data_IF_998449080729
#
_entry.id   IF_998449080729
#
_cell.length_a   1.000
_cell.length_b   1.000
_cell.length_c   1.000
_cell.angle_alpha   90.00
_cell.angle_beta   90.00
_cell.angle_gamma   90.00
#
_symmetry.space_group_name_H-M   'P 1'
#
loop_
_entity.id
_entity.type
_entity.pdbx_description
1 polymer ?
#
# COMPACT_ATOMS: atom_id res chain seq x y z
N UNK A 1 -3.16 6.10 4.96
CA UNK A 1 -3.56 7.80 4.52
C UNK A 1 -2.34 8.42 5.05
N UNK A 2 -1.91 9.34 3.89
CA UNK A 2 -1.16 10.48 4.46
C UNK A 2 -1.40 11.90 4.86
N UNK A 3 -1.05 12.06 6.54
CA UNK A 3 -1.14 13.10 6.50
C UNK A 3 -2.16 13.01 7.90
N UNK A 4 -2.34 11.44 8.40
CA UNK A 4 -3.07 11.46 9.38
C UNK A 4 -1.66 10.23 10.56
N UNK A 5 -1.80 11.30 12.00
CA UNK A 5 -0.40 9.63 12.17
C UNK A 5 -1.05 8.48 12.98
N UNK A 6 -0.55 7.79 13.55
CA UNK A 6 -0.62 6.45 14.44
C UNK A 6 -2.27 6.28 15.33
N UNK A 7 -2.03 7.60 15.68
CA UNK A 7 -3.08 7.72 16.81
C UNK A 7 -4.33 8.29 16.11
N UNK A 8 -4.22 8.57 15.16
CA UNK A 8 -5.83 9.17 14.07
C UNK A 8 -5.72 10.81 14.44
N UNK A 9 -4.16 11.36 14.52
CA UNK A 9 -4.66 12.58 14.88
C UNK A 9 -4.33 13.17 13.24
N UNK A 10 -5.02 14.16 12.65
CA UNK A 10 -5.32 14.59 11.30
C UNK A 10 -4.04 15.78 11.74
N UNK A 11 -2.60 15.78 11.11
CA UNK A 11 -1.69 16.60 11.17
C UNK A 11 -1.57 17.63 9.81
N UNK A 12 -2.42 16.92 8.75
CA UNK A 12 -2.54 17.71 7.32
C UNK A 12 -1.56 16.90 6.52
N UNK A 13 -1.39 17.08 5.18
CA UNK A 13 -0.33 16.98 4.00
C UNK A 13 0.52 18.88 3.50
N UNK A 14 2.02 18.50 3.63
CA UNK A 14 2.77 19.59 3.44
C UNK A 14 3.04 19.10 1.88
N UNK A 15 2.63 18.70 1.58
CA UNK A 15 3.23 18.57 -0.23
C UNK A 15 2.05 17.97 -1.06
N UNK A 16 1.51 18.61 -2.78
CA UNK A 16 0.53 18.65 -3.39
C UNK A 16 -0.03 16.92 -3.70
N UNK A 17 -0.98 17.00 -4.24
CA UNK A 17 -1.68 15.43 -4.65
C UNK A 17 -0.40 14.81 -5.45
N UNK A 18 -0.39 15.83 -6.32
CA UNK A 18 0.45 15.65 -8.02
C UNK A 18 2.21 15.27 -7.44
N UNK A 19 2.71 16.17 -7.04
CA UNK A 19 4.16 15.71 -6.62
C UNK A 19 4.15 14.40 -5.42
N UNK A 20 3.01 13.93 -4.40
CA UNK A 20 2.99 12.70 -3.76
C UNK A 20 2.64 11.82 -4.86
N UNK A 21 1.48 11.45 -5.44
CA UNK A 21 1.39 10.83 -6.98
C UNK A 21 2.44 10.42 -7.78
N UNK A 22 3.43 11.36 -8.50
CA UNK A 22 4.07 11.05 -9.12
C UNK A 22 5.53 10.57 -8.00
N UNK A 23 5.65 10.61 -7.07
CA UNK A 23 6.56 9.90 -6.13
C UNK A 23 6.48 8.57 -5.84
N UNK A 24 5.32 8.48 -5.35
CA UNK A 24 4.76 6.74 -5.04
C UNK A 24 4.78 6.04 -6.22
N UNK A 25 4.38 6.73 -7.35
CA UNK A 25 4.23 6.06 -8.68
C UNK A 25 5.72 5.50 -8.94
N UNK A 26 6.48 6.32 -9.23
CA UNK A 26 7.89 6.02 -9.31
C UNK A 26 8.58 5.01 -8.46
N UNK A 27 8.18 5.11 -7.05
CA UNK A 27 8.92 4.44 -5.80
C UNK A 27 7.89 2.78 -6.45
N UNK A 28 6.76 2.69 -6.34
CA UNK A 28 6.02 1.65 -6.94
C UNK A 28 7.21 0.71 -8.57
N UNK A 29 6.96 1.59 -9.49
CA UNK A 29 8.13 1.20 -10.24
C UNK A 29 9.61 0.65 -10.00
N UNK A 30 9.85 0.70 -8.96
CA UNK A 30 11.44 0.72 -8.87
C UNK A 30 11.31 -0.56 -7.99
N UNK A 31 10.24 -0.62 -7.07
CA UNK A 31 10.40 -1.02 -5.83
C UNK A 31 9.61 -2.57 -5.83
N UNK A 32 8.02 -2.75 -6.65
CA UNK A 32 7.30 -3.67 -6.50
C UNK A 32 7.06 -4.03 -8.10
N UNK A 33 7.28 -5.54 -8.17
CA UNK A 33 6.93 -6.61 -9.26
C UNK A 33 5.59 -7.23 -9.64
N UNK A 34 4.45 -7.57 -10.03
CA UNK A 34 4.23 -6.76 -11.24
C UNK A 34 4.08 -5.48 -10.54
N UNK A 35 3.97 -4.09 -11.28
CA UNK A 35 3.38 -2.66 -10.43
C UNK A 35 2.04 -2.77 -10.70
N UNK A 36 1.66 -2.80 -9.37
CA UNK A 36 0.27 -2.02 -8.64
C UNK A 36 -0.08 -0.84 -9.52
N UNK A 37 -1.63 -0.99 -10.18
CA UNK A 37 -2.44 0.21 -10.22
C UNK A 37 -3.10 0.70 -8.90
N UNK A 38 -2.48 1.67 -8.16
CA UNK A 38 -3.01 2.65 -6.97
C UNK A 38 -3.81 3.72 -7.84
N UNK A 39 -4.55 4.67 -6.81
CA UNK A 39 -5.42 6.13 -6.94
C UNK A 39 -4.94 6.23 -6.00
N UNK A 40 -4.90 7.73 -6.10
CA UNK A 40 -4.18 8.90 -4.85
C UNK A 40 -5.20 10.13 -4.89
N UNK A 41 -6.13 9.47 -4.03
CA UNK A 41 -7.68 10.92 -3.88
C UNK A 41 -7.01 11.98 -2.45
N UNK A 42 -7.15 13.55 -2.98
CA UNK A 42 -7.39 14.19 -1.88
C UNK A 42 -8.75 14.38 -1.44
N UNK A 43 -8.45 14.56 0.83
CA UNK A 43 -9.51 15.05 1.00
C UNK A 43 -9.41 16.01 1.72
N UNK A 44 -10.54 16.88 2.14
CA UNK A 44 -10.44 17.65 2.96
C UNK A 44 -11.12 17.27 3.95
N UNK A 45 -10.23 17.26 5.18
CA UNK A 45 -11.28 16.76 6.54
C UNK A 45 -10.69 17.96 7.99
N UNK A 46 -11.44 18.60 8.20
CA UNK A 46 -11.77 19.92 9.49
C UNK A 46 -10.66 20.81 8.65
N UNK A 47 -10.22 21.12 7.66
CA UNK A 47 -9.58 22.12 7.06
C UNK A 47 -8.20 21.95 6.77
N UNK A 48 -8.02 20.81 6.98
CA UNK A 48 -6.77 20.34 6.52
C UNK A 48 -6.99 19.29 5.80
N UNK A 49 -5.60 19.20 4.68
CA UNK A 49 -5.94 18.05 3.45
C UNK A 49 -5.20 16.94 3.78
N UNK A 50 -5.80 15.87 3.17
CA UNK A 50 -5.18 14.70 3.63
C UNK A 50 -4.81 13.99 2.14
N UNK A 51 -4.24 12.93 2.01
CA UNK A 51 -4.01 11.93 1.21
C UNK A 51 -5.01 10.65 1.15
N UNK A 52 -5.60 9.89 0.53
CA UNK A 52 -6.52 8.50 0.23
C UNK A 52 -5.64 7.89 -0.50
N UNK A 53 -4.69 7.12 -0.02
CA UNK A 53 -3.98 5.63 -0.99
C UNK A 53 -4.83 4.82 -0.87
N UNK A 54 -5.43 4.27 -2.50
CA UNK A 54 -6.35 3.39 -2.80
C UNK A 54 -5.63 2.14 -3.40
N UNK A 55 -5.85 1.27 -2.49
CA UNK A 55 -4.92 0.23 -3.21
C UNK A 55 -6.05 -1.07 -3.63
N UNK A 56 -6.10 -1.34 -4.91
CA UNK A 56 -7.13 -2.50 -5.47
C UNK A 56 -7.74 -3.90 -4.27
N UNK A 57 -8.60 -4.32 -4.40
CA UNK A 57 -8.37 -5.14 -3.77
C UNK A 57 -7.57 -6.36 -3.96
N UNK A 58 -6.85 -7.52 -3.09
CA UNK A 58 -6.56 -8.93 -3.50
C UNK A 58 -7.04 -9.54 -4.50
N UNK A 59 -6.66 -9.46 -5.45
CA UNK A 59 -6.66 -10.68 -6.15
C UNK A 59 -5.69 -12.21 -6.49
N UNK A 60 -6.80 -13.24 -6.72
CA UNK A 60 -5.82 -14.67 -7.30
C UNK A 60 -4.51 -14.44 -7.50
N UNK A 61 -4.56 -13.65 -8.91
CA UNK A 61 -3.54 -13.84 -9.66
C UNK A 61 -1.94 -12.63 -9.67
N UNK A 62 -2.43 -11.44 -9.21
CA UNK A 62 -1.30 -10.95 -9.30
C UNK A 62 -0.99 -10.82 -7.78
N UNK A 63 0.58 -11.20 -7.33
CA UNK A 63 1.11 -10.98 -6.23
C UNK A 63 2.56 -10.73 -6.40
N UNK A 64 2.36 -9.14 -5.28
CA UNK A 64 3.14 -8.31 -5.40
C UNK A 64 4.58 -8.36 -4.30
N UNK A 65 5.49 -8.68 -5.16
CA UNK A 65 6.97 -8.81 -4.47
C UNK A 65 7.59 -7.54 -4.12
N UNK A 66 8.51 -7.24 -3.08
CA UNK A 66 9.21 -5.70 -3.20
C UNK A 66 10.52 -6.71 -3.30
N UNK A 67 10.51 -6.02 -4.29
CA UNK A 67 11.92 -6.29 -4.91
C UNK A 67 13.57 -5.92 -4.45
N UNK A 68 13.57 -5.25 -3.55
CA UNK A 68 14.42 -4.50 -2.59
C UNK A 68 14.67 -5.88 -1.58
N UNK A 69 14.00 -6.52 -0.88
CA UNK A 69 14.79 -7.64 -0.61
C UNK A 69 13.90 -9.07 -0.98
N UNK A 70 13.32 -9.41 -2.20
CA UNK A 70 12.76 -10.16 -2.93
C UNK A 70 11.90 -11.19 -2.21
N UNK A 71 11.05 -10.60 -1.50
CA UNK A 71 10.04 -10.44 -0.23
C UNK A 71 8.94 -10.35 -0.81
N UNK A 72 7.57 -11.12 -0.24
CA UNK A 72 6.27 -11.36 -0.50
C UNK A 72 5.81 -10.78 0.94
N UNK A 73 5.48 -9.54 1.01
CA UNK A 73 4.67 -9.08 2.11
C UNK A 73 3.32 -9.12 2.38
N UNK A 74 2.80 -9.38 3.84
CA UNK A 74 1.53 -9.36 3.75
C UNK A 74 1.23 -8.23 5.27
N UNK A 75 0.42 -7.31 5.35
CA UNK A 75 -0.05 -6.50 6.15
C UNK A 75 -1.16 -7.84 7.02
N UNK A 76 -0.63 -7.54 8.23
CA UNK A 76 -1.71 -8.03 9.60
C UNK A 76 -1.90 -6.84 10.48
N UNK A 77 -3.17 -6.66 10.69
CA UNK A 77 -3.57 -5.22 11.52
C UNK A 77 -2.71 -4.18 10.92
N UNK A 78 -2.12 -3.35 12.02
CA UNK A 78 -0.88 -2.12 11.32
C UNK A 78 0.61 -2.58 11.14
N UNK A 79 0.88 -3.89 11.07
CA UNK A 79 1.92 -4.11 10.70
C UNK A 79 2.22 -4.84 9.84
N UNK A 80 3.47 -5.01 9.24
CA UNK A 80 3.74 -6.07 7.57
C UNK A 80 4.78 -7.18 8.12
N UNK A 81 4.17 -8.50 7.54
CA UNK A 81 5.20 -9.57 7.76
C UNK A 81 5.59 -9.83 6.73
N UNK A 82 6.60 -11.11 6.73
CA UNK A 82 7.19 -11.66 5.57
C UNK A 82 6.38 -12.90 5.29
N UNK A 83 5.51 -12.97 4.12
CA UNK A 83 5.29 -15.06 4.26
C UNK A 83 6.03 -15.59 3.67
N UNK A 84 5.54 -16.38 4.54
CA UNK A 84 6.18 -17.69 4.34
C UNK A 84 5.78 -18.56 2.78
N UNK A 85 6.66 -19.75 2.24
CA UNK A 85 6.76 -20.29 0.97
C UNK A 85 5.05 -21.34 1.13
N UNK A 86 4.31 -21.54 2.16
CA UNK A 86 3.51 -22.43 2.57
C UNK A 86 2.46 -21.33 2.48
N UNK A 87 2.40 -20.07 3.09
CA UNK A 87 1.35 -19.05 2.83
C UNK A 87 0.87 -18.36 1.71
N UNK A 88 2.13 -18.60 0.88
CA UNK A 88 2.16 -18.03 -0.56
C UNK A 88 1.03 -19.20 -1.58
N UNK A 89 1.51 -20.11 -1.06
CA UNK A 89 0.66 -20.85 -1.69
C UNK A 89 -1.08 -21.22 -1.76
N UNK A 90 -1.26 -20.97 -0.08
CA UNK A 90 -2.77 -21.19 0.46
C UNK A 90 -3.74 -19.43 -0.60
N UNK A 91 -2.36 -18.58 -0.75
CA UNK A 91 -2.92 -17.70 -0.86
C UNK A 91 -3.38 -17.52 -2.88
N UNK A 92 -2.24 -17.80 -3.37
CA UNK A 92 -2.45 -18.70 -4.50
C UNK A 92 -3.75 -19.10 -5.30
N UNK A 93 -3.86 -20.38 -4.06
CA UNK A 93 -5.20 -21.28 -4.18
C UNK A 93 -6.39 -20.70 -4.17
N UNK A 94 -6.51 -18.84 -3.56
CA UNK A 94 -7.45 -18.51 -2.83
C UNK A 94 -8.01 -18.51 -1.13
N UNK A 95 -7.03 -19.19 -0.83
CA UNK A 95 -7.47 -19.35 0.62
C UNK A 95 -6.84 -18.67 1.58
N UNK A 96 -7.10 -18.24 2.44
CA UNK A 96 -6.88 -17.10 3.38
C UNK A 96 -5.94 -17.74 4.60
N UNK A 97 -5.31 -16.61 4.28
CA UNK A 97 -3.95 -16.71 6.02
C UNK A 97 -4.15 -15.81 6.58
N UNK A 98 -4.21 -15.93 8.25
CA UNK A 98 -4.70 -15.61 9.22
C UNK A 98 -3.02 -14.95 9.77
#
# INVERSE_FOLDING_TARGET
>A
FYGIDDSGTIVGSDISRQDFDQRIQNSIRNTIKPHPIIDIKDKNVYGAKIMLILIPPWNRKNFYQFTKSEKYLIRRGTNRFVISPEELEKLKKGKYVV
#
